data_IF_916986234454
#
_entry.id   IF_916986234454
#
_cell.length_a   1.000
_cell.length_b   1.000
_cell.length_c   1.000
_cell.angle_alpha   90.00
_cell.angle_beta   90.00
_cell.angle_gamma   90.00
#
_symmetry.space_group_name_H-M   'P 1'
#
loop_
_entity.id
_entity.type
_entity.pdbx_description
1 polymer ?
#
# COMPACT_ATOMS: atom_id res chain seq x y z
N UNK A 1 17.17 -7.82 -6.62
CA UNK A 1 18.00 -8.96 -6.52
C UNK A 1 17.26 -9.44 -5.73
N UNK A 2 17.72 -9.08 -4.46
CA UNK A 2 17.61 -9.25 -2.81
C UNK A 2 16.65 -10.16 -2.70
N UNK A 3 15.43 -9.73 -3.10
CA UNK A 3 13.73 -10.16 -2.86
C UNK A 3 13.57 -11.28 -3.85
N UNK A 4 14.25 -11.65 -4.79
CA UNK A 4 14.36 -12.63 -5.76
C UNK A 4 15.16 -14.25 -4.87
N UNK A 5 16.19 -13.54 -4.56
CA UNK A 5 16.81 -14.55 -3.32
C UNK A 5 15.99 -15.35 -2.22
N UNK A 6 15.25 -14.05 -2.03
CA UNK A 6 14.35 -14.35 -0.40
C UNK A 6 13.23 -15.24 -0.98
N UNK A 7 13.07 -14.89 -2.17
CA UNK A 7 11.37 -15.33 -2.51
C UNK A 7 11.97 -17.41 -2.85
N UNK A 8 13.36 -17.80 -3.56
CA UNK A 8 14.08 -18.71 -3.90
C UNK A 8 14.48 -19.50 -2.39
N UNK A 9 14.73 -18.84 -1.52
CA UNK A 9 14.76 -19.41 -0.32
C UNK A 9 14.25 -19.90 0.58
N UNK A 10 12.91 -18.69 0.49
CA UNK A 10 11.81 -19.16 0.95
C UNK A 10 11.01 -20.51 0.47
N UNK A 11 10.77 -20.45 -0.60
CA UNK A 11 10.79 -22.03 -1.81
C UNK A 11 11.28 -22.90 -1.17
N UNK A 12 12.86 -22.83 -0.85
CA UNK A 12 14.19 -23.98 -0.51
C UNK A 12 13.54 -24.67 1.01
N UNK A 13 13.66 -23.52 1.96
CA UNK A 13 12.71 -23.84 2.84
C UNK A 13 11.32 -24.34 3.57
N UNK A 14 10.73 -24.17 2.05
CA UNK A 14 9.21 -24.68 2.39
C UNK A 14 9.12 -26.40 1.53
N UNK A 15 9.98 -26.42 0.94
CA UNK A 15 10.41 -27.90 -0.21
C UNK A 15 10.81 -28.62 0.81
N UNK A 16 12.14 -28.04 1.72
CA UNK A 16 12.88 -28.91 2.65
C UNK A 16 11.67 -29.75 3.98
N UNK A 17 10.95 -28.24 4.44
CA UNK A 17 9.78 -28.54 5.63
C UNK A 17 9.04 -29.23 4.83
N UNK A 18 8.40 -29.67 3.70
CA UNK A 18 7.30 -30.30 3.05
C UNK A 18 8.35 -32.12 3.38
N UNK A 19 9.44 -32.38 2.78
CA UNK A 19 10.23 -33.34 2.22
C UNK A 19 10.36 -34.06 3.59
N UNK A 20 10.97 -33.09 5.58
CA UNK A 20 10.63 -33.85 6.38
C UNK A 20 9.54 -34.62 6.82
N UNK A 21 8.28 -33.68 6.49
CA UNK A 21 7.17 -33.98 7.42
C UNK A 21 6.28 -35.23 6.36
N UNK A 22 6.72 -35.53 5.21
CA UNK A 22 6.48 -36.57 4.31
C UNK A 22 7.00 -37.52 4.70
N UNK A 23 8.18 -37.94 5.25
CA UNK A 23 9.38 -39.39 6.16
C UNK A 23 8.67 -39.64 7.33
N UNK A 24 8.41 -38.17 8.09
CA UNK A 24 7.07 -38.39 9.40
C UNK A 24 5.99 -39.07 9.51
N UNK A 25 5.08 -38.51 7.88
CA UNK A 25 4.02 -39.32 7.67
C UNK A 25 3.80 -40.99 6.86
N UNK A 26 5.39 -40.98 6.70
CA UNK A 26 5.58 -42.62 6.60
C UNK A 26 5.64 -43.39 7.16
N UNK A 27 5.88 -43.33 8.51
CA UNK A 27 6.36 -43.61 9.84
C UNK A 27 7.46 -43.95 10.03
N UNK A 28 8.47 -42.90 9.48
CA UNK A 28 10.00 -43.35 9.20
C UNK A 28 10.43 -43.69 10.63
N UNK A 29 11.92 -44.57 10.97
CA UNK A 29 12.47 -44.71 12.17
C UNK A 29 13.05 -42.74 12.43
N UNK A 30 12.74 -42.80 13.75
CA UNK A 30 12.99 -41.41 14.53
C UNK A 30 14.72 -41.38 14.19
N UNK A 31 15.95 -42.01 14.09
CA UNK A 31 16.54 -42.11 13.43
C UNK A 31 17.46 -41.60 12.33
N UNK A 32 16.44 -42.42 11.09
CA UNK A 32 16.23 -41.68 9.62
C UNK A 32 15.94 -40.29 10.21
N UNK A 33 14.91 -39.63 10.41
CA UNK A 33 14.43 -38.62 10.95
C UNK A 33 15.53 -37.65 11.47
N UNK A 34 16.22 -37.69 12.24
CA UNK A 34 17.44 -37.12 12.72
C UNK A 34 18.52 -36.92 11.98
N UNK A 35 18.44 -38.30 11.07
CA UNK A 35 20.01 -37.85 9.84
C UNK A 35 19.67 -36.67 9.35
N UNK A 36 18.27 -37.19 8.12
CA UNK A 36 17.80 -35.99 7.77
C UNK A 36 17.84 -34.45 7.80
N UNK A 37 17.13 -34.20 9.29
CA UNK A 37 17.34 -33.09 9.85
C UNK A 37 18.56 -32.76 9.85
N UNK A 38 19.61 -33.51 10.30
CA UNK A 38 21.03 -32.76 10.44
C UNK A 38 21.62 -32.34 9.11
N UNK A 39 21.41 -33.21 8.11
CA UNK A 39 21.85 -33.44 6.54
C UNK A 39 21.05 -31.61 6.07
N UNK A 40 20.33 -31.23 6.94
CA UNK A 40 19.33 -30.04 6.34
C UNK A 40 20.44 -28.26 7.15
N UNK A 41 20.85 -28.81 8.28
CA UNK A 41 21.83 -27.80 8.84
C UNK A 41 23.50 -27.94 9.33
N UNK A 42 23.40 -29.24 7.96
CA UNK A 42 25.26 -28.87 7.63
C UNK A 42 25.20 -27.98 6.67
N UNK A 43 25.98 -27.41 7.12
CA UNK A 43 26.48 -26.08 6.07
C UNK A 43 28.06 -26.02 6.11
N UNK A 44 28.57 -26.40 5.08
CA UNK A 44 30.17 -26.25 5.16
C UNK A 44 31.07 -25.00 5.69
N UNK A 45 30.25 -23.95 5.69
CA UNK A 45 30.66 -23.11 6.04
C UNK A 45 30.84 -22.23 7.19
N UNK A 46 29.74 -22.89 8.21
CA UNK A 46 30.29 -22.09 9.54
C UNK A 46 29.85 -23.63 10.95
N UNK A 47 31.28 -23.72 11.35
CA UNK A 47 31.27 -25.32 12.10
C UNK A 47 30.68 -24.87 12.97
N UNK A 48 30.77 -23.27 13.43
CA UNK A 48 30.41 -23.30 15.29
C UNK A 48 28.91 -23.01 15.22
N UNK A 49 27.95 -22.79 14.46
CA UNK A 49 26.67 -23.15 14.02
C UNK A 49 25.87 -24.43 13.53
N UNK A 50 26.67 -25.31 13.01
CA UNK A 50 26.36 -26.36 13.10
C UNK A 50 26.37 -27.41 14.06
N UNK A 51 27.60 -27.45 14.66
CA UNK A 51 27.80 -28.08 15.74
C UNK A 51 26.74 -28.18 16.84
N UNK A 52 26.38 -26.40 17.24
CA UNK A 52 25.05 -26.25 18.02
C UNK A 52 23.90 -27.31 17.74
N UNK A 53 23.45 -27.04 16.34
CA UNK A 53 22.58 -27.74 15.76
C UNK A 53 22.06 -29.00 15.76
N UNK A 54 23.73 -29.62 16.01
CA UNK A 54 23.47 -30.86 16.32
C UNK A 54 23.40 -31.16 17.48
N UNK A 55 24.17 -30.97 18.62
CA UNK A 55 24.01 -30.74 19.41
C UNK A 55 22.51 -30.58 20.23
N UNK A 56 21.84 -29.41 19.32
CA UNK A 56 20.15 -29.57 19.92
C UNK A 56 19.42 -30.98 19.81
N UNK A 57 19.52 -31.31 18.38
CA UNK A 57 18.91 -32.47 17.81
C UNK A 57 18.81 -33.94 18.75
N UNK A 58 20.24 -34.06 18.87
CA UNK A 58 21.14 -35.08 19.81
C UNK A 58 20.52 -34.88 20.84
N UNK A 59 19.74 -33.58 21.47
CA UNK A 59 19.62 -33.62 23.11
C UNK A 59 17.90 -33.71 23.11
N UNK A 60 17.06 -33.78 21.88
CA UNK A 60 16.21 -33.78 21.92
C UNK A 60 15.07 -35.05 22.48
N UNK A 61 14.05 -35.08 22.91
CA UNK A 61 13.67 -36.47 22.74
C UNK A 61 13.04 -36.75 21.71
N UNK A 62 12.97 -38.11 21.19
CA UNK A 62 12.06 -38.65 20.25
C UNK A 62 10.47 -37.84 19.90
N UNK A 63 9.23 -37.58 20.82
CA UNK A 63 8.37 -36.66 20.60
C UNK A 63 8.73 -35.38 20.92
N UNK A 64 9.49 -34.98 21.12
CA UNK A 64 9.81 -33.60 20.95
C UNK A 64 10.57 -33.56 19.58
N UNK A 65 11.16 -34.37 18.90
CA UNK A 65 11.81 -34.53 17.67
C UNK A 65 10.63 -34.49 16.56
N UNK A 66 9.72 -35.27 16.70
CA UNK A 66 8.41 -34.93 16.20
C UNK A 66 7.63 -33.85 16.13
N UNK A 67 7.33 -33.32 17.10
CA UNK A 67 6.85 -32.04 17.34
C UNK A 67 7.13 -30.92 16.80
N UNK A 68 8.46 -30.59 16.32
CA UNK A 68 9.43 -30.15 15.77
C UNK A 68 9.18 -30.31 14.39
N UNK A 69 9.22 -31.50 13.58
CA UNK A 69 9.61 -31.73 12.58
C UNK A 69 7.86 -31.37 12.03
N UNK A 70 7.09 -31.49 12.99
CA UNK A 70 5.42 -30.96 12.61
C UNK A 70 5.34 -29.83 12.17
N UNK A 71 5.97 -29.01 13.53
CA UNK A 71 6.10 -27.16 13.10
C UNK A 71 6.57 -26.76 11.62
N UNK A 72 7.90 -27.54 11.59
CA UNK A 72 8.83 -27.59 10.35
C UNK A 72 7.50 -27.46 8.88
N UNK A 73 6.44 -28.30 9.48
CA UNK A 73 5.66 -28.20 8.16
C UNK A 73 5.04 -26.49 7.39
N UNK A 74 5.66 -25.72 8.01
CA UNK A 74 5.21 -24.02 7.52
C UNK A 74 6.18 -23.83 6.95
N UNK A 75 7.72 -24.44 7.09
CA UNK A 75 9.12 -24.35 6.35
C UNK A 75 9.88 -24.18 7.54
N UNK A 76 11.41 -24.61 7.03
CA UNK A 76 12.57 -24.67 7.58
C UNK A 76 12.77 -22.98 8.10
N UNK A 77 13.28 -22.28 9.39
CA UNK A 77 13.36 -21.38 9.82
C UNK A 77 14.93 -20.99 9.24
N UNK A 78 15.24 -20.19 8.49
CA UNK A 78 16.61 -19.84 7.56
C UNK A 78 16.88 -18.74 8.09
N UNK A 79 18.33 -18.36 8.91
CA UNK A 79 18.86 -16.98 8.88
C UNK A 79 20.10 -16.61 8.21
N UNK A 80 20.06 -14.94 7.16
CA UNK A 80 20.63 -14.93 6.46
C UNK A 80 21.45 -13.84 7.15
N UNK A 81 22.65 -13.57 7.84
CA UNK A 81 23.05 -12.31 8.23
C UNK A 81 23.23 -11.28 7.06
N UNK A 82 23.24 -9.86 7.61
CA UNK A 82 23.04 -8.71 6.64
C UNK A 82 24.53 -9.02 5.42
N UNK A 83 25.66 -8.91 6.08
CA UNK A 83 26.96 -8.71 5.25
C UNK A 83 27.47 -10.21 4.50
N UNK A 84 27.19 -11.08 5.74
CA UNK A 84 27.46 -12.69 5.36
C UNK A 84 26.72 -13.57 5.21
N UNK A 85 25.43 -13.17 4.47
CA UNK A 85 24.68 -13.86 4.33
C UNK A 85 24.91 -15.07 2.98
N UNK A 86 23.33 -15.91 2.39
CA UNK A 86 23.52 -16.89 1.91
C UNK A 86 23.86 -16.60 0.31
N UNK A 87 24.78 -17.54 -0.15
CA UNK A 87 25.62 -17.63 -1.38
C UNK A 87 24.14 -17.81 -2.49
N UNK A 88 24.05 -17.52 -3.56
CA UNK A 88 23.21 -18.17 -4.85
C UNK A 88 23.00 -19.66 -4.65
N UNK A 89 24.86 -20.37 -4.27
CA UNK A 89 25.17 -21.87 -4.50
C UNK A 89 24.40 -22.45 -3.42
N UNK A 90 24.36 -21.81 -2.33
CA UNK A 90 23.84 -22.32 -1.12
C UNK A 90 22.36 -22.26 -1.07
N UNK A 91 21.39 -21.43 -1.96
CA UNK A 91 20.16 -21.46 -2.10
C UNK A 91 20.03 -22.67 -3.78
N UNK A 92 20.36 -22.34 -4.24
CA UNK A 92 20.90 -23.83 -5.37
C UNK A 92 20.55 -25.20 -4.47
N UNK A 93 21.81 -24.99 -3.68
CA UNK A 93 21.82 -26.41 -3.03
C UNK A 93 20.70 -26.62 -1.97
N UNK A 94 20.22 -25.98 -1.02
CA UNK A 94 18.94 -26.16 -0.76
C UNK A 94 17.76 -26.43 -1.82
N UNK A 95 17.81 -25.48 -2.62
CA UNK A 95 16.23 -25.98 -3.55
C UNK A 95 16.61 -27.21 -4.08
N UNK A 96 17.85 -27.79 -4.60
CA UNK A 96 18.11 -29.17 -5.04
C UNK A 96 17.58 -30.16 -3.97
N UNK A 97 17.89 -29.76 -2.86
CA UNK A 97 17.84 -30.42 -1.92
C UNK A 97 15.94 -31.10 -1.13
N UNK A 98 15.52 -30.10 -1.26
CA UNK A 98 14.02 -29.90 -1.40
C UNK A 98 13.56 -30.23 -2.72
N UNK A 99 14.10 -31.46 -3.76
CA UNK A 99 13.66 -31.65 -4.35
C UNK A 99 12.77 -30.76 -5.60
N UNK A 100 13.34 -29.16 -5.43
CA UNK A 100 12.72 -28.05 -6.43
C UNK A 100 13.49 -27.90 -7.68
N UNK A 101 13.04 -27.16 -8.45
CA UNK A 101 13.92 -26.43 -9.73
C UNK A 101 15.00 -25.58 -9.06
N UNK A 102 16.42 -26.11 -9.40
CA UNK A 102 17.80 -25.17 -9.02
C UNK A 102 17.42 -23.95 -9.00
N UNK A 103 17.20 -22.98 -10.20
CA UNK A 103 16.53 -22.27 -11.11
C UNK A 103 15.60 -21.31 -10.50
N UNK A 104 14.85 -21.84 -9.31
CA UNK A 104 13.80 -21.23 -8.29
C UNK A 104 12.70 -20.86 -9.32
N UNK A 105 12.11 -21.59 -10.28
CA UNK A 105 10.83 -21.52 -11.77
C UNK A 105 10.32 -22.52 -11.72
N UNK A 106 9.22 -22.78 -12.02
CA UNK A 106 7.97 -23.72 -12.13
C UNK A 106 7.38 -23.27 -12.99
N UNK A 107 6.78 -24.18 -13.97
CA UNK A 107 5.88 -24.25 -14.98
C UNK A 107 4.74 -23.88 -14.63
N UNK A 108 3.81 -22.89 -14.63
CA UNK A 108 2.47 -22.13 -14.17
C UNK A 108 1.70 -22.75 -14.74
N UNK A 109 -0.04 -22.69 -14.42
CA UNK A 109 -0.93 -22.73 -15.92
C UNK A 109 -1.87 -21.04 -15.33
N UNK A 110 -2.92 -21.03 -16.22
CA UNK A 110 -3.54 -20.31 -16.12
C UNK A 110 -4.76 -20.46 -15.73
N UNK A 111 -5.05 -20.02 -14.15
CA UNK A 111 -6.32 -20.29 -13.33
C UNK A 111 -7.61 -19.59 -14.16
N UNK A 112 -8.20 -18.99 -15.53
CA UNK A 112 -8.78 -19.09 -16.19
C UNK A 112 -9.07 -20.35 -17.18
N UNK A 113 -7.78 -20.18 -18.32
CA UNK A 113 -8.18 -20.71 -19.36
C UNK A 113 -7.44 -22.58 -18.96
N UNK A 114 -6.79 -22.79 -18.37
CA UNK A 114 -5.77 -24.33 -17.74
C UNK A 114 -4.78 -24.14 -18.75
N UNK A 115 -4.41 -23.42 -19.47
CA UNK A 115 -3.23 -23.19 -20.79
C UNK A 115 -2.03 -22.89 -19.53
N UNK A 116 -0.81 -23.41 -19.73
CA UNK A 116 0.21 -23.42 -19.39
C UNK A 116 1.02 -22.14 -19.88
N UNK A 117 1.14 -21.21 -18.89
CA UNK A 117 2.08 -20.09 -19.58
C UNK A 117 3.61 -20.69 -20.57
N UNK A 118 3.95 -19.19 -21.24
CA UNK A 118 5.06 -19.65 -21.80
C UNK A 118 6.33 -19.64 -21.91
N UNK A 119 6.43 -19.70 -20.72
CA UNK A 119 7.69 -18.99 -19.74
C UNK A 119 7.81 -19.79 -18.65
N UNK A 120 8.85 -20.45 -17.59
CA UNK A 120 8.61 -20.78 -16.06
C UNK A 120 8.95 -19.20 -15.61
N UNK A 121 7.96 -19.27 -14.56
CA UNK A 121 7.38 -18.42 -13.21
C UNK A 121 8.43 -18.35 -12.50
N UNK A 122 9.13 -17.59 -11.70
CA UNK A 122 9.74 -17.36 -10.18
C UNK A 122 8.93 -17.77 -9.47
N UNK A 123 8.87 -18.63 -8.66
CA UNK A 123 7.70 -19.20 -7.60
C UNK A 123 8.37 -19.05 -6.00
N UNK A 124 7.78 -18.85 -5.04
CA UNK A 124 8.14 -19.13 -3.94
C UNK A 124 7.64 -18.52 -2.77
N UNK A 125 8.28 -18.00 -1.28
CA UNK A 125 7.75 -17.79 -0.58
C UNK A 125 8.49 -16.22 0.03
N UNK A 126 7.88 -15.12 0.39
CA UNK A 126 8.14 -13.88 0.21
C UNK A 126 7.60 -13.49 1.70
N UNK A 127 8.30 -12.88 2.39
CA UNK A 127 7.56 -12.37 3.55
C UNK A 127 7.13 -11.04 3.38
N UNK A 128 5.98 -11.08 3.27
CA UNK A 128 4.96 -9.81 3.32
C UNK A 128 4.47 -9.24 4.56
N UNK A 129 4.58 -7.77 4.49
CA UNK A 129 4.31 -6.68 5.38
C UNK A 129 3.05 -6.04 4.96
N UNK A 130 2.19 -6.01 5.63
CA UNK A 130 1.02 -4.97 5.60
C UNK A 130 1.16 -3.56 6.52
N UNK A 131 1.40 -2.73 5.97
CA UNK A 131 1.03 -0.99 6.03
C UNK A 131 0.17 -0.40 6.35
N UNK A 132 0.45 0.53 7.54
CA UNK A 132 -0.67 1.15 8.71
C UNK A 132 -1.39 1.99 7.53
N UNK A 133 -1.05 2.02 6.08
CA UNK A 133 -1.68 3.32 5.45
C UNK A 133 -3.33 2.19 4.71
N UNK A 134 -4.12 2.35 5.60
CA UNK A 134 -5.50 1.84 5.02
C UNK A 134 -6.35 2.94 4.20
N UNK A 135 -7.08 2.08 3.07
CA UNK A 135 -7.82 2.46 2.28
C UNK A 135 -8.79 3.25 3.08
N UNK A 136 -9.49 2.91 4.60
CA UNK A 136 -10.30 3.32 4.95
C UNK A 136 -9.84 4.34 5.72
N UNK A 137 -9.06 4.85 6.20
CA UNK A 137 -8.47 6.59 6.36
C UNK A 137 -8.18 6.96 5.32
N UNK A 138 -8.15 6.89 4.35
CA UNK A 138 -8.11 8.00 3.15
C UNK A 138 -9.25 8.30 2.73
N UNK A 139 -10.43 7.49 2.50
CA UNK A 139 -11.47 7.37 1.65
C UNK A 139 -12.62 8.53 2.51
N UNK A 140 -12.75 9.79 2.25
CA UNK A 140 -13.40 10.16 2.44
C UNK A 140 -14.02 11.68 1.26
N UNK A 141 -15.45 12.05 1.72
CA UNK A 141 -16.21 12.48 0.54
C UNK A 141 -17.73 13.38 1.57
N UNK A 142 -17.87 14.52 0.87
CA UNK A 142 -18.70 15.28 1.46
C UNK A 142 -19.41 16.39 0.27
N UNK A 143 -20.70 16.46 0.58
CA UNK A 143 -21.43 17.32 0.07
C UNK A 143 -21.44 18.65 0.44
N UNK A 144 -21.77 19.02 1.85
CA UNK A 144 -22.13 20.23 2.85
C UNK A 144 -21.33 19.87 4.29
N UNK A 145 -21.02 20.69 4.19
CA UNK A 145 -20.39 20.90 6.28
C UNK A 145 -19.89 22.21 6.52
N UNK A 146 -18.65 22.27 7.62
CA UNK A 146 -18.95 23.29 8.07
C UNK A 146 -17.67 24.53 7.43
N UNK A 147 -17.82 25.65 7.53
CA UNK A 147 -17.18 26.18 7.06
C UNK A 147 -16.29 27.91 7.52
N UNK A 148 -15.61 28.44 7.55
CA UNK A 148 -14.17 28.94 7.77
C UNK A 148 -15.09 30.78 8.17
N UNK A 149 -15.14 31.20 9.88
CA UNK A 149 -16.12 32.30 10.10
C UNK A 149 -15.36 33.31 9.32
N UNK A 150 -13.95 33.42 8.82
CA UNK A 150 -13.19 34.45 7.88
C UNK A 150 -14.05 34.58 7.06
N UNK A 151 -13.17 33.80 5.69
CA UNK A 151 -13.32 33.50 4.62
C UNK A 151 -14.52 32.77 4.09
N UNK A 152 -15.55 32.09 4.94
CA UNK A 152 -16.78 31.48 4.33
C UNK A 152 -16.52 30.23 3.30
N UNK A 153 -15.22 29.86 3.37
CA UNK A 153 -14.62 28.71 2.23
C UNK A 153 -14.54 27.11 3.56
N UNK A 154 -15.15 26.02 2.85
CA UNK A 154 -14.79 24.73 3.45
C UNK A 154 -13.75 24.85 4.48
N UNK A 155 -14.07 24.21 5.65
CA UNK A 155 -12.90 24.03 6.14
C UNK A 155 -12.34 22.59 5.48
N UNK A 156 -10.95 22.19 5.95
CA UNK A 156 -10.19 21.44 5.57
C UNK A 156 -9.62 20.09 6.67
N UNK A 157 -10.10 19.29 6.03
CA UNK A 157 -9.28 17.93 6.34
C UNK A 157 -10.30 16.97 6.85
N UNK A 158 -10.31 15.67 6.77
CA UNK A 158 -11.44 14.55 6.98
C UNK A 158 -12.21 14.44 8.11
N UNK A 159 -11.04 15.00 9.62
CA UNK A 159 -11.64 15.07 11.01
C UNK A 159 -12.48 16.30 11.21
N UNK A 160 -12.42 17.35 9.97
CA UNK A 160 -13.49 18.46 10.18
C UNK A 160 -14.79 18.47 9.27
N UNK A 161 -14.62 17.08 8.52
CA UNK A 161 -15.33 16.93 7.46
C UNK A 161 -15.49 18.23 6.51
N UNK A 162 -13.68 17.85 6.23
CA UNK A 162 -13.32 19.68 5.40
C UNK A 162 -13.27 18.98 3.56
N UNK A 163 -13.25 20.31 3.02
CA UNK A 163 -13.54 19.79 1.42
C UNK A 163 -12.24 19.68 1.03
N UNK A 164 -12.18 19.53 -0.40
CA UNK A 164 -10.64 19.00 -0.93
C UNK A 164 -10.43 20.46 -1.89
N UNK A 165 -8.91 20.94 -1.42
CA UNK A 165 -8.15 22.16 -2.05
C UNK A 165 -8.57 22.17 -3.70
N UNK A 166 -9.31 23.02 -3.60
CA UNK A 166 -9.32 23.09 -5.42
C UNK A 166 -8.26 23.79 -5.58
N UNK A 167 -6.92 23.84 -6.00
CA UNK A 167 -5.52 24.36 -6.42
C UNK A 167 -5.94 25.42 -7.84
N UNK A 168 -4.36 26.42 -7.84
CA UNK A 168 -4.40 27.24 -8.91
C UNK A 168 -3.57 26.82 -10.29
N UNK A 169 -3.55 25.37 -10.30
CA UNK A 169 -3.00 24.34 -11.20
C UNK A 169 -4.46 23.39 -11.70
N UNK A 170 -5.68 23.28 -10.87
CA UNK A 170 -7.08 22.63 -11.10
C UNK A 170 -7.29 24.03 -12.30
N UNK A 171 -7.17 25.13 -11.38
CA UNK A 171 -7.91 26.20 -12.24
C UNK A 171 -7.29 26.55 -13.19
N UNK A 172 -6.22 26.34 -13.80
CA UNK A 172 -5.35 26.56 -15.20
C UNK A 172 -5.92 25.47 -16.12
N UNK A 173 -5.82 24.44 -15.20
CA UNK A 173 -6.63 22.97 -16.36
C UNK A 173 -7.61 23.52 -17.25
N UNK A 174 -8.76 23.54 -16.20
CA UNK A 174 -10.31 24.41 -16.70
C UNK A 174 -10.00 25.17 -17.00
N UNK A 175 -9.59 25.99 -17.20
CA UNK A 175 -9.21 27.39 -18.31
C UNK A 175 -8.31 27.30 -19.27
N UNK A 176 -7.64 26.02 -19.37
CA UNK A 176 -7.09 25.47 -20.48
C UNK A 176 -7.99 25.35 -21.25
N UNK A 177 -9.25 24.45 -21.14
CA UNK A 177 -10.29 24.16 -21.55
C UNK A 177 -11.53 24.81 -22.15
N UNK A 178 -11.64 25.72 -21.61
CA UNK A 178 -12.44 27.28 -22.14
C UNK A 178 -13.72 26.69 -20.96
N UNK A 179 -13.55 26.47 -19.93
CA UNK A 179 -14.83 25.45 -19.21
C UNK A 179 -15.37 26.44 -17.99
N UNK A 180 -15.71 28.08 -18.72
CA UNK A 180 -15.77 28.61 -18.20
C UNK A 180 -17.14 29.01 -16.67
N UNK A 181 -18.16 28.04 -17.12
CA UNK A 181 -18.96 28.00 -16.06
C UNK A 181 -18.68 27.05 -15.22
N UNK A 182 -18.07 26.09 -15.42
CA UNK A 182 -17.41 24.87 -14.57
C UNK A 182 -16.58 25.95 -13.20
N UNK A 183 -15.65 26.51 -14.37
CA UNK A 183 -14.71 27.01 -13.00
C UNK A 183 -15.67 28.19 -12.28
N UNK A 184 -16.74 29.08 -12.77
CA UNK A 184 -17.46 29.97 -12.29
C UNK A 184 -18.48 29.47 -10.54
N UNK A 185 -18.83 28.04 -11.21
CA UNK A 185 -19.58 27.39 -10.11
C UNK A 185 -18.49 26.89 -8.80
N UNK A 186 -17.08 26.47 -9.58
CA UNK A 186 -16.07 25.75 -8.29
C UNK A 186 -16.09 26.91 -7.13
N UNK A 187 -15.55 28.02 -8.33
CA UNK A 187 -14.95 29.34 -7.56
C UNK A 187 -15.64 30.34 -6.61
N UNK A 188 -17.21 30.34 -6.90
CA UNK A 188 -18.28 31.13 -6.34
C UNK A 188 -19.17 30.10 -5.34
N UNK A 189 -20.14 29.59 -6.20
CA UNK A 189 -21.37 29.16 -5.31
C UNK A 189 -20.63 27.77 -4.55
N UNK A 190 -20.26 26.95 -4.94
CA UNK A 190 -19.37 25.91 -4.37
C UNK A 190 -18.07 26.21 -3.39
N UNK A 191 -18.06 27.48 -2.99
CA UNK A 191 -16.89 27.62 -2.49
C UNK A 191 -17.59 28.49 -1.24
N UNK A 192 -17.44 29.85 -1.63
CA UNK A 192 -17.59 31.36 -0.47
C UNK A 192 -18.57 31.47 -0.73
N UNK A 193 -19.28 31.88 -1.27
CA UNK A 193 -20.68 33.15 -2.02
C UNK A 193 -21.49 32.14 -0.86
N UNK A 194 -22.03 32.77 0.21
CA UNK A 194 -22.92 32.80 0.85
C UNK A 194 -24.49 32.36 0.76
N UNK A 195 -24.82 33.53 -0.13
CA UNK A 195 -25.97 33.72 -1.04
C UNK A 195 -26.51 32.59 -1.54
N UNK A 196 -25.31 32.60 -2.91
CA UNK A 196 -25.22 31.32 -3.81
C UNK A 196 -25.20 30.25 -3.49
N UNK A 197 -24.90 29.86 -2.65
CA UNK A 197 -24.52 28.25 -1.94
C UNK A 197 -25.82 27.94 -1.80
N UNK A 198 -26.47 28.67 -0.80
CA UNK A 198 -27.88 28.38 -0.22
C UNK A 198 -29.22 28.49 -1.32
N UNK A 199 -28.90 29.27 -2.38
CA UNK A 199 -30.05 28.81 -3.46
C UNK A 199 -29.67 28.10 -4.10
N UNK A 200 -28.39 27.47 -4.71
CA UNK A 200 -28.17 26.83 -5.49
C UNK A 200 -28.71 25.01 -4.69
N UNK A 201 -28.31 25.20 -3.52
CA UNK A 201 -28.94 23.93 -2.77
C UNK A 201 -30.29 24.11 -3.03
N UNK A 202 -30.68 24.79 -2.32
CA UNK A 202 -32.51 24.77 -2.89
C UNK A 202 -32.88 24.74 -4.17
N UNK A 203 -32.48 25.35 -5.44
CA UNK A 203 -32.40 24.65 -6.88
C UNK A 203 -32.35 23.28 -7.15
N UNK A 204 -31.13 23.09 -6.45
CA UNK A 204 -31.05 21.08 -6.68
C UNK A 204 -31.87 20.64 -6.22
N UNK A 205 -32.59 21.21 -5.30
CA UNK A 205 -33.66 19.76 -4.11
C UNK A 205 -35.04 20.27 -5.15
N UNK A 206 -35.38 21.81 -5.29
CA UNK A 206 -37.10 21.87 -6.02
C UNK A 206 -36.55 21.23 -7.47
N UNK A 207 -35.51 21.03 -8.23
CA UNK A 207 -34.90 20.42 -9.43
C UNK A 207 -34.97 21.37 -10.56
N UNK A 208 -34.76 23.03 -10.26
CA UNK A 208 -34.56 23.63 -11.11
C UNK A 208 -32.58 24.35 -11.49
N UNK A 209 -32.25 23.85 -12.16
CA UNK A 209 -31.07 24.44 -12.18
C UNK A 209 -30.86 25.95 -12.78
N UNK A 210 -30.88 26.66 -12.16
CA UNK A 210 -30.55 27.93 -12.35
C UNK A 210 -29.23 28.42 -11.11
N UNK A 211 -28.41 29.04 -11.69
CA UNK A 211 -26.60 29.60 -11.12
C UNK A 211 -26.60 31.16 -11.12
N UNK A 212 -26.85 31.61 -10.07
CA UNK A 212 -26.65 33.03 -9.75
C UNK A 212 -25.54 32.83 -8.80
N UNK A 213 -24.78 33.66 -9.68
CA UNK A 213 -23.41 33.54 -9.02
C UNK A 213 -22.85 35.14 -7.99
N UNK A 214 -22.77 35.23 -7.14
CA UNK A 214 -22.91 36.97 -6.35
C UNK A 214 -20.95 36.91 -6.12
N UNK A 215 -20.62 37.80 -5.24
CA UNK A 215 -19.17 37.98 -5.46
C UNK A 215 -18.50 36.95 -4.39
N UNK A 216 -17.42 36.66 -4.41
CA UNK A 216 -16.89 35.81 -3.58
C UNK A 216 -16.72 36.36 -2.29
N UNK A 217 -16.77 36.17 -0.96
CA UNK A 217 -16.61 36.34 0.40
C UNK A 217 -15.04 36.28 0.80
N UNK A 218 -14.21 35.74 0.28
CA UNK A 218 -12.56 36.12 -0.30
C UNK A 218 -12.06 37.10 -0.78
N UNK A 219 -13.06 37.81 -2.25
CA UNK A 219 -12.65 38.95 -2.35
C UNK A 219 -13.08 40.23 -1.65
N UNK A 220 -14.63 40.40 -0.77
CA UNK A 220 -14.63 41.30 0.18
C UNK A 220 -13.79 41.82 1.14
N UNK A 221 -12.96 40.08 2.03
CA UNK A 221 -12.46 40.18 2.73
C UNK A 221 -11.00 41.13 2.22
N UNK A 222 -10.20 40.61 1.16
CA UNK A 222 -9.15 41.60 0.58
C UNK A 222 -9.41 43.02 0.45
N UNK A 223 -11.06 43.11 -0.49
CA UNK A 223 -11.08 44.53 -0.30
C UNK A 223 -11.26 45.64 1.10
N UNK A 224 -11.78 44.72 2.08
CA UNK A 224 -11.32 45.49 3.59
C UNK A 224 -10.08 45.29 3.91
N UNK A 225 -9.10 44.70 3.66
CA UNK A 225 -7.76 44.42 4.08
C UNK A 225 -6.97 45.44 3.79
N UNK A 226 -7.14 45.94 2.23
CA UNK A 226 -6.69 46.84 1.43
C UNK A 226 -7.19 48.40 2.23
N UNK A 227 -8.40 48.00 2.55
CA UNK A 227 -8.83 49.62 2.89
C UNK A 227 -8.04 50.05 4.15
N UNK A 228 -7.95 48.86 5.09
CA UNK A 228 -7.20 49.11 6.57
C UNK A 228 -5.61 49.68 6.23
N UNK A 229 -5.27 49.47 5.18
CA UNK A 229 -3.94 50.37 4.81
C UNK A 229 -3.92 51.66 4.65
N UNK A 230 -5.28 52.31 4.48
CA UNK A 230 -5.38 53.63 4.16
C UNK A 230 -5.48 53.79 2.64
N UNK A 231 -6.13 52.56 1.71
CA UNK A 231 -6.49 52.89 0.43
C UNK A 231 -7.67 52.62 0.39
N UNK A 232 -7.68 53.76 -1.06
CA UNK A 232 -9.18 53.98 -1.28
C UNK A 232 -9.33 52.91 -2.36
N UNK A 233 -10.71 52.41 -2.19
CA UNK A 233 -10.40 51.07 -2.86
C UNK A 233 -11.81 50.44 -2.87
N UNK A 234 -12.77 50.95 -4.27
CA UNK A 234 -14.13 50.78 -4.72
C UNK A 234 -14.67 49.95 -5.55
N UNK A 235 -15.59 49.21 -5.61
CA UNK A 235 -16.34 48.93 -6.01
C UNK A 235 -16.97 49.81 -7.65
N UNK A 236 -16.76 50.16 -8.16
CA UNK A 236 -17.38 51.21 -9.32
C UNK A 236 -18.15 50.24 -10.48
N UNK A 237 -19.14 51.30 -10.28
CA UNK A 237 -20.53 50.34 -11.26
C UNK A 237 -20.29 51.20 -12.69
N UNK A 238 -20.74 50.72 -13.69
CA UNK A 238 -20.58 51.67 -15.21
C UNK A 238 -20.56 52.92 -15.44
N UNK A 239 -21.60 53.48 -14.78
CA UNK A 239 -22.44 54.07 -14.82
C UNK A 239 -21.73 55.24 -13.74
N UNK A 240 -20.78 54.89 -13.18
CA UNK A 240 -20.29 56.05 -12.05
C UNK A 240 -18.83 56.62 -12.71
N UNK A 241 -18.32 55.91 -13.95
CA UNK A 241 -17.15 56.38 -14.80
C UNK A 241 -17.24 57.32 -15.68
N UNK A 242 -17.43 58.63 -15.17
CA UNK A 242 -17.11 59.74 -16.38
C UNK A 242 -15.97 59.40 -17.55
N UNK A 243 -16.25 58.80 -18.58
CA UNK A 243 -15.12 58.77 -19.46
C UNK A 243 -14.80 60.13 -20.38
#
# INVERSE_FOLDING_TARGET
VGQILETMLGWAAKGVGDQINKLLDSGAATDILREQLKSIYTSEIVTDSSERAFNLIDGLDDDELRDAIREMKKGVLLASPVFDGASEDDIRALLKKGGLPTRGQARLYDGRTGLPFQRNVTVGIIYMLKLHHLVDDKIHARSIGPYSLVTQQPLGGKAQFGGQRFGEMEVWALEGYGAAHTLQEMLTVKSDDVAGRTKMYEAIVKGTNTIDPGLPESFNVLVKELQSFCLDVELLELEDVDV
#
